data_IF_647726074115
#
_entry.id   IF_647726074115
#
_cell.length_a   1.000
_cell.length_b   1.000
_cell.length_c   1.000
_cell.angle_alpha   90.00
_cell.angle_beta   90.00
_cell.angle_gamma   90.00
#
_symmetry.space_group_name_H-M   'P 1'
#
loop_
_entity.id
_entity.type
_entity.pdbx_description
1 polymer ?
#
# COMPACT_ATOMS: atom_id res chain seq x y z
N UNK A 1 22.21 18.48 -23.44
CA UNK A 1 20.77 18.79 -22.25
C UNK A 1 19.31 17.60 -23.11
N UNK A 2 18.98 17.24 -22.31
CA UNK A 2 18.07 16.29 -23.61
C UNK A 2 16.81 15.95 -22.44
N UNK A 3 15.63 16.75 -23.05
CA UNK A 3 13.92 16.87 -22.44
C UNK A 3 13.06 15.78 -22.67
N UNK A 4 12.74 15.38 -22.64
CA UNK A 4 11.27 14.21 -22.92
C UNK A 4 10.32 14.69 -21.89
N UNK A 5 9.15 15.11 -22.45
CA UNK A 5 7.67 14.85 -21.99
C UNK A 5 7.27 13.62 -21.86
N UNK A 6 6.88 13.37 -20.45
CA UNK A 6 6.17 12.15 -20.64
C UNK A 6 4.54 12.19 -20.18
N UNK A 7 3.72 11.38 -20.30
CA UNK A 7 2.57 11.35 -20.78
C UNK A 7 1.98 11.01 -22.08
N UNK A 8 -0.22 10.83 -22.25
CA UNK A 8 -0.48 10.12 -23.34
C UNK A 8 -0.19 11.00 -24.80
N UNK A 9 0.25 12.05 -24.42
CA UNK A 9 0.98 12.78 -25.68
C UNK A 9 2.21 13.34 -25.37
N UNK A 10 2.87 12.82 -24.99
CA UNK A 10 4.48 13.55 -24.87
C UNK A 10 5.69 12.59 -25.50
N UNK A 11 6.81 13.08 -25.30
CA UNK A 11 7.59 12.80 -26.61
C UNK A 11 8.67 11.20 -26.02
N UNK A 12 7.93 11.01 -25.25
CA UNK A 12 8.59 9.59 -24.45
C UNK A 12 8.08 8.73 -26.40
N UNK A 13 9.66 7.23 -25.84
CA UNK A 13 9.06 6.54 -27.21
C UNK A 13 8.29 4.84 -26.43
N UNK A 14 7.90 5.16 -25.53
CA UNK A 14 7.20 4.24 -24.88
C UNK A 14 5.53 4.83 -25.02
N UNK A 15 4.39 3.92 -25.09
CA UNK A 15 2.95 4.34 -25.05
C UNK A 15 2.62 4.40 -23.90
N UNK A 16 1.44 5.03 -23.14
CA UNK A 16 1.28 4.82 -21.72
C UNK A 16 -0.47 5.25 -21.99
N UNK A 17 -0.86 4.06 -21.46
CA UNK A 17 -2.31 3.60 -21.70
C UNK A 17 -3.02 4.21 -20.22
N UNK A 18 -2.65 4.54 -18.97
CA UNK A 18 -2.95 5.22 -17.75
C UNK A 18 -4.05 6.07 -18.40
N UNK A 19 -5.31 5.56 -17.73
CA UNK A 19 -6.51 6.07 -17.88
C UNK A 19 -6.54 7.88 -16.65
N UNK A 20 -5.99 7.55 -15.97
CA UNK A 20 -5.34 8.95 -15.06
C UNK A 20 -4.24 9.48 -15.53
N UNK A 21 -3.73 9.10 -16.50
CA UNK A 21 -2.46 10.18 -16.78
C UNK A 21 -2.92 10.99 -17.74
N UNK A 22 -2.10 12.28 -17.30
CA UNK A 22 -2.12 13.48 -18.11
C UNK A 22 -2.01 13.38 -19.55
N UNK A 23 -2.19 14.15 -20.51
CA UNK A 23 -1.46 14.20 -21.99
C UNK A 23 0.46 14.47 -21.76
N UNK A 24 0.55 15.78 -21.08
CA UNK A 24 1.64 16.22 -20.57
C UNK A 24 1.44 16.02 -19.11
N UNK A 25 2.41 14.94 -18.83
CA UNK A 25 2.17 14.36 -16.87
C UNK A 25 3.31 15.23 -16.44
N UNK A 26 4.89 15.12 -17.03
CA UNK A 26 6.39 15.10 -16.25
C UNK A 26 7.19 15.35 -17.39
N UNK A 27 8.05 15.93 -16.86
CA UNK A 27 9.36 16.30 -18.08
C UNK A 27 10.16 15.40 -17.41
N UNK A 28 11.09 14.73 -18.03
CA UNK A 28 12.57 14.61 -17.49
C UNK A 28 13.72 15.21 -17.90
N UNK A 29 14.38 15.99 -17.45
CA UNK A 29 15.44 16.53 -17.92
C UNK A 29 17.08 15.90 -17.44
N UNK A 30 17.98 15.14 -18.61
CA UNK A 30 19.48 15.13 -18.51
C UNK A 30 20.38 16.19 -18.56
N UNK A 31 20.79 16.57 -17.85
CA UNK A 31 21.70 17.65 -17.96
C UNK A 31 22.77 17.46 -18.58
N UNK A 32 23.62 18.45 -19.36
CA UNK A 32 25.54 17.90 -20.02
C UNK A 32 25.34 17.50 -18.44
N UNK A 33 26.07 17.78 -17.53
CA UNK A 33 26.47 17.22 -16.13
C UNK A 33 25.95 16.13 -16.27
N UNK A 34 24.92 15.09 -16.48
CA UNK A 34 24.71 13.90 -16.25
C UNK A 34 23.83 14.13 -14.88
N UNK A 35 23.19 15.23 -14.57
CA UNK A 35 22.49 15.04 -13.60
C UNK A 35 20.79 15.03 -14.39
N UNK A 36 20.01 14.13 -13.44
CA UNK A 36 18.23 13.64 -13.74
C UNK A 36 17.83 14.49 -13.10
N UNK A 37 16.86 15.73 -13.68
CA UNK A 37 16.06 16.32 -12.84
C UNK A 37 14.31 15.61 -13.34
N UNK A 38 13.53 15.45 -12.65
CA UNK A 38 12.17 15.26 -12.83
C UNK A 38 11.19 15.97 -12.21
N UNK A 39 10.11 16.91 -12.96
CA UNK A 39 9.42 17.82 -12.83
C UNK A 39 8.13 17.18 -13.36
N UNK A 40 6.79 17.47 -12.45
CA UNK A 40 5.82 17.66 -12.78
C UNK A 40 4.77 18.35 -13.93
N UNK A 41 4.14 18.53 -14.07
CA UNK A 41 3.73 19.46 -15.28
C UNK A 41 2.04 19.95 -14.68
N UNK A 42 2.08 19.92 -13.89
CA UNK A 42 0.68 20.66 -13.24
C UNK A 42 -0.36 19.87 -13.68
N UNK A 43 -0.12 18.01 -13.42
CA UNK A 43 -0.63 17.17 -13.95
C UNK A 43 -1.54 16.65 -12.73
N UNK A 44 -3.08 16.37 -13.12
CA UNK A 44 -4.31 16.57 -12.71
C UNK A 44 -4.05 16.15 -11.26
N UNK A 45 -3.28 14.23 -11.56
CA UNK A 45 -3.41 13.34 -10.18
C UNK A 45 -1.96 13.10 -9.76
N UNK A 46 -0.73 14.07 -10.17
CA UNK A 46 0.01 14.16 -9.22
C UNK A 46 1.23 13.48 -9.76
N UNK A 47 2.44 13.45 -10.17
CA UNK A 47 3.37 12.67 -10.55
C UNK A 47 4.18 12.54 -8.67
N UNK A 48 4.74 11.10 -9.01
CA UNK A 48 5.11 10.39 -7.21
C UNK A 48 6.88 9.84 -7.66
N UNK A 49 7.32 9.64 -6.63
CA UNK A 49 8.91 8.76 -6.89
C UNK A 49 8.38 7.59 -5.70
N UNK A 50 9.23 6.62 -5.46
CA UNK A 50 9.13 5.50 -4.64
C UNK A 50 10.38 5.68 -4.24
N UNK A 51 10.77 5.67 -2.68
CA UNK A 51 11.93 6.06 -1.90
C UNK A 51 12.27 4.83 -1.96
N UNK A 52 13.65 4.79 -0.99
CA UNK A 52 14.62 3.48 -0.56
C UNK A 52 13.62 2.75 0.31
N UNK A 53 12.29 3.22 0.78
CA UNK A 53 11.31 2.41 2.04
C UNK A 53 10.29 1.98 1.38
N UNK A 54 10.05 1.95 -0.28
CA UNK A 54 9.33 1.80 -1.07
C UNK A 54 7.80 2.76 -0.61
N UNK A 55 8.03 3.87 -0.09
CA UNK A 55 6.77 4.38 0.07
C UNK A 55 6.91 5.59 -1.64
N UNK A 56 5.32 6.07 -1.40
CA UNK A 56 5.07 7.15 -2.56
C UNK A 56 5.26 8.79 -2.17
N UNK A 57 6.01 9.45 -2.59
CA UNK A 57 6.38 10.52 -2.26
C UNK A 57 6.07 11.13 -3.94
N UNK A 58 4.90 12.20 -3.27
CA UNK A 58 4.84 12.83 -4.75
C UNK A 58 5.34 14.45 -4.34
N UNK A 59 5.84 14.76 -6.04
CA UNK A 59 6.84 15.84 -6.11
C UNK A 59 6.30 16.80 -6.96
N UNK A 60 7.22 17.72 -7.31
CA UNK A 60 6.78 18.84 -8.05
C UNK A 60 7.90 18.82 -8.78
N UNK A 61 9.09 19.05 -8.13
CA UNK A 61 10.77 18.90 -8.85
C UNK A 61 11.61 18.44 -7.54
N UNK A 62 12.26 17.77 -8.68
CA UNK A 62 13.35 16.70 -7.77
C UNK A 62 14.37 16.57 -8.70
N UNK A 63 16.09 16.07 -8.08
CA UNK A 63 16.76 15.63 -8.59
C UNK A 63 16.45 13.69 -8.49
N UNK A 64 16.64 13.19 -9.68
CA UNK A 64 16.68 11.55 -9.16
C UNK A 64 17.82 10.70 -10.00
N UNK A 65 18.03 9.77 -10.21
CA UNK A 65 18.96 8.74 -10.94
C UNK A 65 18.32 7.99 -11.65
N UNK A 66 19.06 7.46 -12.67
CA UNK A 66 18.42 6.62 -14.19
C UNK A 66 17.89 5.57 -13.75
N UNK A 67 17.64 5.29 -12.26
CA UNK A 67 17.20 4.07 -11.39
C UNK A 67 15.98 4.29 -10.40
N UNK A 68 15.79 5.63 -10.29
CA UNK A 68 14.60 5.89 -9.84
C UNK A 68 13.13 5.15 -10.09
N UNK A 69 12.78 4.76 -9.71
CA UNK A 69 11.28 4.04 -10.33
C UNK A 69 10.14 5.81 -10.05
N UNK A 70 9.21 5.97 -10.72
CA UNK A 70 8.43 7.34 -11.37
C UNK A 70 7.10 6.67 -11.37
N UNK A 71 6.42 7.07 -10.52
CA UNK A 71 4.77 7.19 -10.73
C UNK A 71 4.34 8.08 -11.44
N UNK A 72 3.23 7.57 -12.72
CA UNK A 72 2.15 9.42 -13.08
C UNK A 72 0.77 8.54 -12.30
N UNK A 73 -0.01 9.48 -11.23
CA UNK A 73 -1.39 9.67 -11.21
C UNK A 73 -0.91 8.29 -10.07
N UNK A 74 -0.63 7.02 -10.30
CA UNK A 74 -1.00 6.17 -9.13
C UNK A 74 -0.16 4.72 -9.40
N UNK A 75 -0.02 3.86 -8.82
CA UNK A 75 0.18 2.71 -8.70
C UNK A 75 -1.01 1.70 -9.50
N UNK A 76 -1.63 1.92 -9.32
CA UNK A 76 -2.92 1.09 -10.52
C UNK A 76 -2.75 0.77 -12.10
N UNK A 77 -3.43 0.02 -12.45
CA UNK A 77 -3.86 -0.10 -13.87
C UNK A 77 -4.05 1.08 -14.62
N UNK A 78 -4.48 1.70 -13.73
CA UNK A 78 -4.96 3.68 -14.05
C UNK A 78 -4.09 4.59 -14.52
N UNK A 79 -2.96 4.49 -13.29
CA UNK A 79 -1.55 5.05 -13.75
C UNK A 79 -0.30 4.64 -14.52
N UNK A 80 0.61 4.98 -14.07
CA UNK A 80 1.81 4.64 -14.98
C UNK A 80 2.66 4.33 -13.95
N UNK A 81 3.77 3.25 -14.06
CA UNK A 81 5.01 3.73 -13.17
C UNK A 81 6.46 3.03 -14.05
N UNK A 82 6.94 3.36 -14.37
CA UNK A 82 8.62 2.98 -15.05
C UNK A 82 9.78 3.80 -14.10
N UNK A 83 10.85 3.28 -14.67
CA UNK A 83 12.15 3.93 -14.31
C UNK A 83 12.49 4.69 -15.01
N UNK A 84 13.02 5.60 -14.51
CA UNK A 84 13.80 6.75 -15.39
C UNK A 84 14.52 6.81 -16.88
N UNK A 85 15.39 5.67 -16.68
CA UNK A 85 16.13 5.39 -17.55
C UNK A 85 15.36 4.71 -18.65
N UNK A 86 14.44 4.29 -18.70
CA UNK A 86 13.53 3.64 -19.92
C UNK A 86 12.96 5.29 -20.93
N UNK A 87 13.04 6.38 -20.45
CA UNK A 87 13.21 7.86 -21.09
C UNK A 87 14.02 7.77 -22.42
N UNK A 88 15.25 6.88 -22.47
CA UNK A 88 16.54 6.91 -22.97
C UNK A 88 16.75 5.29 -24.02
N UNK A 89 15.57 4.35 -23.55
CA UNK A 89 15.60 3.41 -24.55
C UNK A 89 15.18 3.50 -25.47
N UNK A 90 15.70 2.65 -26.93
CA UNK A 90 14.97 2.75 -28.13
C UNK A 90 14.30 1.61 -28.84
N UNK A 91 13.82 0.46 -27.89
CA UNK A 91 13.27 -0.65 -28.20
C UNK A 91 11.96 -0.47 -27.51
N UNK A 92 10.87 -0.30 -27.99
CA UNK A 92 10.07 0.14 -27.22
C UNK A 92 9.29 -1.47 -26.70
N UNK A 93 9.47 -2.41 -27.04
CA UNK A 93 9.13 -3.84 -27.05
C UNK A 93 10.18 -4.35 -25.87
N UNK A 94 10.49 -4.26 -25.31
CA UNK A 94 11.38 -4.49 -24.17
C UNK A 94 10.82 -3.53 -22.97
N UNK A 95 10.98 -2.17 -23.20
CA UNK A 95 10.11 -1.80 -22.40
C UNK A 95 8.99 -2.91 -21.62
N UNK A 96 8.04 -2.45 -22.40
CA UNK A 96 6.78 -3.35 -21.86
C UNK A 96 6.74 -4.64 -21.67
N UNK A 97 7.81 -5.40 -21.43
CA UNK A 97 7.83 -6.66 -20.52
C UNK A 97 8.71 -5.98 -19.42
N UNK A 98 9.43 -5.52 -19.48
CA UNK A 98 10.37 -4.92 -18.04
C UNK A 98 8.74 -4.37 -17.46
N UNK A 99 8.28 -3.43 -18.02
CA UNK A 99 6.57 -2.92 -17.35
C UNK A 99 5.83 -4.06 -16.75
N UNK A 100 5.72 -5.30 -17.53
CA UNK A 100 4.56 -6.42 -17.37
C UNK A 100 5.01 -6.79 -16.11
N UNK A 101 6.83 -7.48 -15.95
CA UNK A 101 7.21 -7.55 -14.90
C UNK A 101 7.47 -6.85 -13.58
N UNK A 102 7.40 -5.53 -13.03
CA UNK A 102 7.25 -5.01 -12.74
C UNK A 102 5.94 -4.85 -11.76
N UNK A 103 4.99 -4.23 -12.77
CA UNK A 103 3.72 -4.25 -12.42
C UNK A 103 3.11 -5.79 -11.72
N UNK A 104 3.43 -6.44 -11.86
CA UNK A 104 3.46 -8.31 -11.55
C UNK A 104 4.11 -8.50 -10.71
N UNK A 105 5.20 -7.83 -10.11
CA UNK A 105 6.17 -8.00 -8.78
C UNK A 105 5.02 -6.92 -7.48
N UNK A 106 4.58 -5.83 -7.89
CA UNK A 106 4.34 -4.86 -7.42
C UNK A 106 3.27 -5.39 -6.73
N UNK A 107 2.01 -6.55 -7.60
CA UNK A 107 0.47 -6.48 -7.54
C UNK A 107 0.86 -8.18 -6.40
N UNK A 108 1.64 -9.18 -6.45
CA UNK A 108 2.41 -9.55 -5.89
C UNK A 108 2.74 -9.33 -4.01
N UNK A 109 3.25 -8.15 -4.45
CA UNK A 109 3.61 -7.66 -3.29
C UNK A 109 2.89 -6.78 -2.24
N UNK A 110 1.62 -6.42 -2.99
CA UNK A 110 0.38 -5.43 -2.42
C UNK A 110 -0.62 -6.91 -2.01
N UNK A 111 -0.13 -8.27 -2.72
CA UNK A 111 -1.47 -9.27 -1.98
C UNK A 111 -1.09 -9.89 -0.82
N UNK A 112 0.58 -9.98 -0.60
CA UNK A 112 1.47 -11.00 -0.11
C UNK A 112 1.10 -9.73 1.22
N UNK A 113 1.46 -8.41 1.34
CA UNK A 113 1.00 -7.46 2.07
C UNK A 113 -0.32 -7.72 2.73
N UNK A 114 -1.36 -7.27 1.76
CA UNK A 114 -2.87 -7.45 2.54
C UNK A 114 -2.95 -8.79 3.08
N UNK A 115 -2.71 -10.18 2.40
CA UNK A 115 -2.80 -11.47 3.62
C UNK A 115 -2.12 -11.18 5.09
N UNK A 116 -1.06 -10.88 4.42
CA UNK A 116 -0.40 -10.55 6.14
C UNK A 116 -1.16 -9.55 6.96
N UNK A 117 -1.35 -8.40 6.75
CA UNK A 117 -2.40 -7.72 7.82
C UNK A 117 -3.50 -8.29 7.81
N UNK A 118 -3.90 -9.16 7.24
CA UNK A 118 -5.48 -9.53 7.05
C UNK A 118 -5.01 -11.14 8.48
N UNK A 119 -4.16 -11.78 8.40
CA UNK A 119 -3.70 -12.72 9.46
C UNK A 119 -3.49 -12.04 10.61
N UNK A 120 -3.02 -10.46 10.19
CA UNK A 120 -2.38 -10.39 11.77
C UNK A 120 -3.84 -9.83 12.65
N UNK A 121 -4.38 -9.13 11.75
CA UNK A 121 -6.06 -8.81 12.20
C UNK A 121 -7.02 -9.16 12.71
N UNK A 122 -6.66 -11.10 11.96
CA UNK A 122 -7.57 -11.92 12.32
C UNK A 122 -7.20 -12.40 13.99
N UNK A 123 -5.41 -12.53 13.87
CA UNK A 123 -4.79 -13.24 15.40
C UNK A 123 -5.28 -11.97 16.33
N UNK A 124 -5.24 -10.49 15.70
CA UNK A 124 -5.22 -9.77 17.02
C UNK A 124 -6.80 -9.84 17.39
N UNK A 125 -8.34 -10.02 16.71
CA UNK A 125 -9.24 -10.40 16.99
C UNK A 125 -9.57 -11.53 17.86
N UNK A 126 -8.57 -12.66 17.59
CA UNK A 126 -9.35 -13.71 18.01
C UNK A 126 -8.29 -13.64 20.19
N UNK A 127 -7.56 -12.20 20.31
CA UNK A 127 -6.82 -12.24 21.33
C UNK A 127 -8.24 -11.20 21.99
N UNK A 128 -9.42 -11.43 22.05
CA UNK A 128 -10.06 -10.06 22.36
C UNK A 128 -11.66 -11.02 22.30
N UNK A 129 -11.14 -12.14 21.65
CA UNK A 129 -12.83 -12.91 21.11
C UNK A 129 -13.22 -13.74 22.58
N UNK A 130 -12.59 -14.18 23.31
CA UNK A 130 -12.72 -15.09 24.74
C UNK A 130 -13.36 -13.80 25.93
N UNK A 131 -12.64 -12.62 26.24
CA UNK A 131 -13.11 -11.84 26.83
C UNK A 131 -14.24 -10.78 26.18
N UNK A 132 -14.82 -11.13 25.37
CA UNK A 132 -15.66 -10.61 24.66
C UNK A 132 -17.54 -11.68 24.73
N UNK A 133 -17.01 -13.13 24.26
CA UNK A 133 -17.88 -14.12 25.13
C UNK A 133 -17.94 -14.24 26.47
N UNK A 134 -16.89 -14.14 27.21
CA UNK A 134 -16.97 -14.32 28.70
C UNK A 134 -18.25 -12.90 29.52
N UNK A 135 -18.06 -11.93 28.80
CA UNK A 135 -18.98 -10.42 28.88
C UNK A 135 -20.10 -10.68 28.58
N UNK A 136 -20.57 -11.71 27.34
CA UNK A 136 -21.74 -11.92 26.66
C UNK A 136 -22.09 -12.65 27.77
N UNK A 137 -21.38 -13.77 28.59
CA UNK A 137 -22.12 -14.49 28.90
C UNK A 137 -22.77 -13.74 30.73
N UNK A 138 -21.65 -13.06 30.79
CA UNK A 138 -22.05 -12.65 32.23
C UNK A 138 -23.57 -11.91 32.17
N UNK A 139 -23.26 -11.23 30.73
CA UNK A 139 -24.71 -10.14 30.62
C UNK A 139 -25.86 -11.06 30.67
N UNK A 140 -26.00 -12.43 30.42
CA UNK A 140 -27.17 -12.97 29.91
C UNK A 140 -27.00 -13.38 31.78
N UNK A 141 -26.59 -14.01 32.46
CA UNK A 141 -26.56 -14.48 33.42
C UNK A 141 -27.06 -13.33 34.64
N UNK A 142 -26.62 -12.06 34.06
CA UNK A 142 -26.98 -10.62 34.98
C UNK A 142 -28.60 -10.45 34.95
N UNK A 143 -29.13 -10.89 33.65
CA UNK A 143 -30.20 -10.61 33.13
C UNK A 143 -31.32 -11.91 33.71
N UNK A 144 -30.83 -13.03 33.76
CA UNK A 144 -31.57 -14.38 34.06
C UNK A 144 -31.58 -14.79 35.93
N UNK A 145 -31.03 -14.25 36.72
CA UNK A 145 -30.54 -14.09 37.46
C UNK A 145 -31.74 -13.18 38.48
N UNK A 146 -32.26 -13.92 39.50
CA UNK A 146 -33.01 -13.02 40.94
C UNK A 146 -32.03 -11.96 41.53
N UNK A 147 -32.48 -11.34 41.81
CA UNK A 147 -31.59 -9.76 42.84
C UNK A 147 -30.55 -10.01 43.60
N UNK A 148 -31.09 -10.99 44.45
CA UNK A 148 -30.31 -11.03 45.45
C UNK A 148 -29.47 -12.59 44.78
N UNK A 149 -28.84 -12.70 43.52
CA UNK A 149 -27.90 -13.72 43.25
C UNK A 149 -27.33 -13.26 41.93
N UNK A 150 -27.10 -11.87 42.09
CA UNK A 150 -26.65 -11.06 40.87
C UNK A 150 -25.21 -10.89 40.81
N UNK A 151 -24.93 -11.10 42.24
CA UNK A 151 -23.31 -10.72 42.54
C UNK A 151 -22.24 -12.02 42.15
N UNK A 152 -23.57 -13.07 42.54
CA UNK A 152 -22.77 -14.45 42.72
C UNK A 152 -22.21 -14.71 40.40
N UNK A 153 -23.22 -14.20 40.16
CA UNK A 153 -23.40 -13.78 38.62
C UNK A 153 -21.75 -13.45 38.26
N UNK A 154 -21.69 -12.32 38.78
CA UNK A 154 -20.30 -11.51 38.14
C UNK A 154 -19.21 -12.07 38.85
N UNK A 155 -19.26 -12.43 40.00
CA UNK A 155 -17.98 -13.25 40.37
C UNK A 155 -17.64 -14.35 39.64
N UNK A 156 -18.73 -14.77 39.02
CA UNK A 156 -18.36 -16.53 38.48
C UNK A 156 -17.63 -15.83 37.03
N UNK A 157 -18.49 -14.75 36.49
CA UNK A 157 -17.60 -14.77 35.03
C UNK A 157 -16.65 -14.24 34.88
N UNK A 158 -16.02 -13.49 36.16
CA UNK A 158 -14.68 -12.60 36.64
C UNK A 158 -13.93 -13.93 36.55
N UNK A 159 -14.02 -15.00 37.59
CA UNK A 159 -13.44 -16.56 37.56
C UNK A 159 -13.04 -17.11 35.95
N UNK A 160 -14.21 -17.09 35.71
CA UNK A 160 -13.98 -18.09 34.46
C UNK A 160 -13.24 -17.14 33.35
N UNK A 161 -13.58 -15.91 32.96
CA UNK A 161 -12.58 -15.09 32.37
C UNK A 161 -11.31 -15.30 32.28
N UNK A 162 -10.57 -15.37 33.76
CA UNK A 162 -9.06 -14.83 34.33
C UNK A 162 -8.66 -16.56 33.71
N UNK A 163 -9.32 -17.55 34.14
CA UNK A 163 -8.98 -19.42 34.23
C UNK A 163 -9.02 -19.13 32.44
N UNK A 164 -9.79 -18.97 31.13
CA UNK A 164 -9.89 -18.68 29.93
C UNK A 164 -8.66 -18.18 29.42
N UNK A 165 -8.23 -17.06 30.10
CA UNK A 165 -7.05 -16.02 29.39
C UNK A 165 -5.79 -16.46 30.00
N UNK A 166 -6.16 -17.11 31.08
CA UNK A 166 -4.83 -18.03 31.87
C UNK A 166 -4.34 -19.40 30.85
N UNK A 167 -5.49 -20.38 30.32
CA UNK A 167 -5.51 -21.06 29.13
C UNK A 167 -4.72 -20.93 27.94
N UNK A 168 -5.28 -19.68 27.17
CA UNK A 168 -4.81 -19.32 25.97
C UNK A 168 -4.02 -19.04 26.11
N UNK A 169 -2.51 -18.26 27.40
CA UNK A 169 -1.42 -17.64 27.34
C UNK A 169 -0.53 -19.22 27.74
N UNK A 170 -0.91 -20.29 27.81
CA UNK A 170 -0.17 -21.33 28.44
C UNK A 170 -0.11 -22.03 26.73
N UNK A 171 -0.98 -21.83 26.26
CA UNK A 171 -1.18 -22.72 25.21
C UNK A 171 -0.67 -21.82 23.65
N UNK A 172 0.20 -20.49 23.79
CA UNK A 172 0.39 -19.74 22.69
C UNK A 172 1.97 -19.77 22.92
#
# INVERSE_FOLDING_TARGET
MLEVIIGKEGTQRFAINGSRVSRQHAKITVTDSGQWILEDLNSTNGTYIINENDELVQIKRVNITEFTRIVLADQTSMGFTFYAHHVLEEDPKNYQQEFRYVLEIHDKAIREKTEIDAKLQKKNMMKFLPGFISAMIGLVLTLLLPLHQKVYGVAVTAVFTTILQAFINIYR
#
